data_IF_173755163968
#
_entry.id   IF_173755163968
#
_cell.length_a   1.000
_cell.length_b   1.000
_cell.length_c   1.000
_cell.angle_alpha   90.00
_cell.angle_beta   90.00
_cell.angle_gamma   90.00
#
_symmetry.space_group_name_H-M   'P 1'
#
loop_
_entity.id
_entity.type
_entity.pdbx_description
1 polymer ?
#
# COMPACT_ATOMS: atom_id res chain seq x y z
N UNK A 1 1.08 13.78 1.47
CA UNK A 1 1.46 13.24 2.44
C UNK A 1 1.92 11.76 2.47
N UNK A 2 2.19 11.00 2.87
CA UNK A 2 2.77 9.56 2.99
C UNK A 2 2.11 8.59 3.30
N UNK A 3 1.50 7.49 1.80
CA UNK A 3 0.94 6.54 2.54
C UNK A 3 2.01 5.12 2.67
N UNK A 4 1.30 4.96 3.72
CA UNK A 4 1.69 2.84 4.17
C UNK A 4 1.28 2.15 4.01
N UNK A 5 1.74 0.95 3.63
CA UNK A 5 0.62 -0.52 3.28
C UNK A 5 1.85 -1.39 3.74
N UNK A 6 1.15 -2.10 4.95
CA UNK A 6 1.66 -3.61 5.15
C UNK A 6 0.31 -4.77 4.83
N UNK A 7 0.93 -5.40 4.14
CA UNK A 7 -0.21 -7.16 3.77
C UNK A 7 1.29 -8.07 4.02
N UNK A 8 2.00 -7.88 4.76
CA UNK A 8 2.94 -8.96 5.19
C UNK A 8 1.85 -9.92 6.31
N UNK A 9 1.31 -9.30 6.85
CA UNK A 9 0.33 -10.54 8.06
C UNK A 9 -0.61 -11.10 7.23
N UNK A 10 -0.70 -12.79 7.76
CA UNK A 10 -1.53 -13.30 7.22
C UNK A 10 -2.93 -12.95 8.08
N UNK A 11 -2.89 -12.63 8.63
CA UNK A 11 -4.45 -11.71 9.25
C UNK A 11 -5.20 -10.35 9.17
N UNK A 12 -4.09 -9.83 8.71
CA UNK A 12 -4.47 -8.50 8.60
C UNK A 12 -3.96 -7.38 7.82
N UNK A 13 -4.20 -6.35 7.27
CA UNK A 13 -3.76 -5.17 6.39
C UNK A 13 -3.61 -3.95 7.41
N UNK A 14 -2.39 -3.80 7.28
CA UNK A 14 -2.57 -2.29 8.12
C UNK A 14 -1.97 -1.22 6.63
N UNK A 15 -2.88 -0.21 7.25
CA UNK A 15 -2.57 0.97 6.24
C UNK A 15 -2.90 2.09 7.11
N UNK A 16 -1.74 3.49 6.63
CA UNK A 16 -1.46 4.47 7.24
C UNK A 16 -1.00 5.84 6.47
N UNK A 17 -1.37 7.02 7.01
CA UNK A 17 -1.21 8.19 6.58
C UNK A 17 -0.39 8.81 7.17
N UNK A 18 1.16 9.37 7.31
CA UNK A 18 2.54 10.26 7.31
C UNK A 18 2.40 9.01 9.11
N UNK A 19 1.95 9.86 10.50
CA UNK A 19 2.43 8.96 11.52
C UNK A 19 1.26 8.08 12.18
N UNK A 20 -0.23 7.99 11.26
CA UNK A 20 -1.25 7.13 11.96
C UNK A 20 -1.09 6.10 11.02
N UNK A 21 -1.16 5.05 11.40
CA UNK A 21 -1.56 3.74 11.15
C UNK A 21 -2.38 3.00 11.83
N UNK A 22 -3.46 2.20 11.02
CA UNK A 22 -4.85 1.49 11.16
C UNK A 22 -4.81 0.62 10.76
N UNK A 23 -5.02 -0.43 11.08
CA UNK A 23 -5.60 -2.04 11.19
C UNK A 23 -7.02 -2.40 10.61
N UNK A 24 -7.28 -3.62 9.76
CA UNK A 24 -8.37 -3.92 9.54
C UNK A 24 -7.84 -5.58 9.46
N UNK A 25 -8.81 -6.96 9.71
CA UNK A 25 -8.86 -8.25 9.48
C UNK A 25 -9.36 -8.58 8.31
N UNK A 26 -8.17 -9.14 7.28
CA UNK A 26 -7.82 -9.76 5.96
C UNK A 26 -7.41 -11.15 6.07
N UNK A 27 -8.29 -11.90 6.40
CA UNK A 27 -7.48 -13.31 5.98
C UNK A 27 -7.30 -13.94 4.63
N UNK A 28 -8.02 -13.98 3.98
CA UNK A 28 -8.16 -14.91 2.57
C UNK A 28 -8.82 -13.80 1.55
N UNK A 29 -9.06 -12.74 1.69
CA UNK A 29 -9.73 -11.37 0.99
C UNK A 29 -8.77 -10.31 0.99
N UNK A 30 -7.55 -9.99 0.92
CA UNK A 30 -6.75 -8.94 0.93
C UNK A 30 -7.29 -8.67 -0.16
N UNK A 31 -6.75 -8.60 -1.59
CA UNK A 31 -7.06 -8.62 -2.47
C UNK A 31 -8.18 -7.47 -3.16
N UNK A 32 -9.46 -8.29 -2.18
CA UNK A 32 -10.68 -7.42 -2.39
C UNK A 32 -10.93 -6.40 -1.00
N UNK A 33 -9.78 -6.76 -0.09
CA UNK A 33 -9.95 -5.25 1.21
C UNK A 33 -9.14 -4.16 1.33
N UNK A 34 -8.34 -4.21 0.46
CA UNK A 34 -7.00 -3.17 0.69
C UNK A 34 -7.27 -1.96 -0.62
N UNK A 35 -7.81 -2.13 -1.19
CA UNK A 35 -8.23 -0.87 -1.78
C UNK A 35 -9.18 -0.42 -1.57
N UNK A 36 -10.51 -0.38 -1.12
CA UNK A 36 -11.55 -0.16 -0.32
C UNK A 36 -10.99 0.17 0.90
N UNK A 37 -10.01 -0.17 1.80
CA UNK A 37 -9.78 -0.04 2.74
C UNK A 37 -8.92 1.75 2.66
N UNK A 38 -7.95 1.35 1.90
CA UNK A 38 -7.27 2.89 1.80
C UNK A 38 -8.67 3.90 1.68
N UNK A 39 -9.44 3.60 0.55
CA UNK A 39 -10.65 4.73 0.07
C UNK A 39 -11.49 5.14 1.52
N UNK A 40 -11.73 3.81 2.37
CA UNK A 40 -12.23 4.48 3.87
C UNK A 40 -11.65 5.43 4.51
N UNK A 41 -9.95 4.97 4.40
CA UNK A 41 -9.21 6.17 5.81
C UNK A 41 -9.30 7.33 4.64
N UNK A 42 -9.09 7.26 3.74
CA UNK A 42 -8.76 8.67 2.79
C UNK A 42 -10.18 9.54 2.78
N UNK A 43 -11.43 9.05 3.03
CA UNK A 43 -12.65 9.50 3.02
C UNK A 43 -12.86 10.25 4.66
N UNK A 44 -12.21 9.00 5.20
CA UNK A 44 -12.91 9.51 6.55
C UNK A 44 -12.01 11.20 7.33
N UNK A 45 -10.90 11.05 6.96
CA UNK A 45 -9.58 11.95 7.04
C UNK A 45 -9.91 13.57 5.94
N UNK A 46 -11.07 13.13 5.03
CA UNK A 46 -11.34 14.48 3.95
C UNK A 46 -10.23 14.42 3.26
N UNK A 47 -9.36 13.28 2.85
CA UNK A 47 -8.21 13.32 1.78
C UNK A 47 -8.56 12.55 0.72
N UNK A 48 -7.64 13.57 -0.48
CA UNK A 48 -7.97 12.45 -2.07
C UNK A 48 -6.77 11.78 -2.32
N UNK A 49 -6.74 11.15 -3.11
CA UNK A 49 -5.87 9.83 -3.35
C UNK A 49 -4.74 10.97 -4.59
N UNK A 50 -5.04 11.66 -4.74
CA UNK A 50 -4.12 12.90 -5.24
C UNK A 50 -3.12 13.34 -4.32
N UNK A 51 -3.65 13.62 -2.97
CA UNK A 51 -3.01 14.18 -1.91
C UNK A 51 -1.59 13.40 -1.22
N UNK A 52 -1.64 12.07 -1.91
CA UNK A 52 -0.53 11.13 -2.10
C UNK A 52 0.68 11.58 -2.79
N UNK A 53 2.13 11.33 -1.68
CA UNK A 53 3.08 12.38 -2.78
C UNK A 53 4.17 11.20 -2.23
N UNK A 54 4.13 9.91 -1.87
CA UNK A 54 4.98 9.40 -1.09
C UNK A 54 3.76 8.00 -0.80
N UNK A 55 3.97 6.97 -1.40
CA UNK A 55 4.13 5.38 -1.10
C UNK A 55 5.32 4.66 -0.22
N UNK A 56 4.59 4.11 0.60
CA UNK A 56 5.94 2.99 1.53
C UNK A 56 4.90 1.66 1.57
N UNK A 57 6.06 0.69 1.09
CA UNK A 57 5.31 -0.70 1.48
C UNK A 57 6.28 -1.56 1.78
N UNK A 58 5.80 -2.55 2.63
CA UNK A 58 6.46 -3.92 3.26
C UNK A 58 6.59 -4.53 2.70
N UNK A 59 8.01 -4.64 1.91
CA UNK A 59 8.68 -5.47 1.21
C UNK A 59 8.77 -7.58 1.44
N UNK A 60 8.32 -7.52 2.67
CA UNK A 60 8.50 -8.95 3.31
C UNK A 60 10.11 -8.86 4.38
N UNK A 61 10.08 -9.88 5.18
CA UNK A 61 9.72 -11.11 4.91
C UNK A 61 8.05 -11.19 5.51
N UNK A 62 6.89 -12.28 4.86
CA UNK A 62 5.97 -12.42 5.31
C UNK A 62 4.69 -13.41 4.23
N UNK A 63 3.17 -12.71 4.46
CA UNK A 63 2.52 -13.68 3.69
C UNK A 63 3.05 -13.37 2.08
N UNK A 64 3.50 -14.45 1.72
CA UNK A 64 3.38 -15.03 0.04
C UNK A 64 2.66 -13.72 -0.74
N UNK A 65 1.27 -14.30 -0.50
CA UNK A 65 0.11 -13.94 -1.55
C UNK A 65 -0.36 -12.23 -0.88
N UNK A 66 0.02 -12.12 0.84
CA UNK A 66 -0.29 -10.76 0.51
C UNK A 66 0.73 -9.73 0.46
N UNK A 67 2.25 -9.91 0.55
CA UNK A 67 2.87 -8.81 0.05
C UNK A 67 3.15 -9.03 -1.34
N UNK A 68 2.28 -9.82 -2.61
CA UNK A 68 1.72 -9.53 -4.21
C UNK A 68 0.68 -8.46 -4.29
N UNK A 69 0.43 -8.84 -3.21
CA UNK A 69 -1.23 -7.95 -3.45
C UNK A 69 -1.16 -6.38 -2.94
N UNK A 70 -0.10 -6.38 -1.81
CA UNK A 70 0.38 -5.02 -1.38
C UNK A 70 1.16 -4.23 -2.51
N UNK A 71 2.36 -4.95 -3.01
CA UNK A 71 3.08 -4.32 -4.16
C UNK A 71 2.78 -4.01 -5.23
N UNK A 72 1.42 -4.97 -5.57
CA UNK A 72 0.61 -4.49 -6.89
C UNK A 72 0.00 -3.71 -6.59
N UNK A 73 -1.04 -3.51 -5.37
CA UNK A 73 -1.28 -1.96 -5.25
C UNK A 73 -0.35 -1.00 -5.33
N UNK A 74 1.08 -0.75 -4.60
CA UNK A 74 1.29 0.19 -4.37
C UNK A 74 2.03 0.48 -5.98
N UNK A 75 2.30 -0.27 -6.77
CA UNK A 75 3.36 -0.10 -7.81
C UNK A 75 2.46 0.31 -8.38
N UNK A 76 0.71 0.09 -8.36
CA UNK A 76 -0.11 0.67 -9.57
C UNK A 76 -0.25 2.03 -9.29
N UNK A 77 -0.58 1.96 -8.02
CA UNK A 77 -0.98 3.54 -7.37
C UNK A 77 0.18 4.35 -7.46
N UNK A 78 1.56 4.67 -7.41
CA UNK A 78 2.89 5.20 -8.04
C UNK A 78 3.21 5.22 -8.88
N UNK A 79 2.69 4.31 -9.89
CA UNK A 79 2.45 4.58 -11.42
C UNK A 79 1.59 5.73 -12.17
N UNK A 80 0.31 5.24 -10.97
CA UNK A 80 -0.67 6.16 -11.79
C UNK A 80 -0.73 7.90 -11.02
N UNK A 81 -0.26 7.64 -10.14
CA UNK A 81 -0.12 9.25 -9.56
C UNK A 81 1.29 9.96 -10.02
N UNK A 82 2.39 9.27 -10.33
CA UNK A 82 2.93 9.48 -10.57
C UNK A 82 4.08 10.10 -9.06
N UNK A 83 4.44 9.43 -7.98
CA UNK A 83 4.90 9.30 -7.52
C UNK A 83 5.56 8.21 -6.50
N UNK A 84 6.69 8.51 -5.75
CA UNK A 84 7.75 7.24 -5.56
C UNK A 84 7.29 6.28 -4.54
N UNK A 85 7.25 4.98 -4.84
CA UNK A 85 7.09 4.04 -3.97
C UNK A 85 8.35 3.61 -3.75
N UNK A 86 8.56 3.22 -2.18
CA UNK A 86 10.05 2.90 -1.63
C UNK A 86 11.20 3.52 -2.06
N UNK A 87 11.08 5.03 -2.63
CA UNK A 87 12.32 5.81 -2.89
C UNK A 87 12.37 5.34 -4.88
N UNK A 88 11.51 4.14 -5.44
CA UNK A 88 11.61 4.00 -6.91
C UNK A 88 10.51 4.93 -7.40
N UNK A 89 11.06 5.45 -8.87
CA UNK A 89 10.52 5.95 -9.59
C UNK A 89 9.81 4.72 -11.04
N UNK A 90 8.57 4.42 -10.47
CA UNK A 90 7.82 3.53 -11.57
C UNK A 90 7.89 4.15 -12.98
N UNK A 91 7.88 5.09 -12.94
CA UNK A 91 7.69 5.90 -14.22
C UNK A 91 8.97 5.86 -15.21
N UNK A 92 9.98 5.80 -14.25
CA UNK A 92 11.62 5.72 -15.18
C UNK A 92 11.81 3.99 -15.70
N UNK A 93 10.46 2.77 -15.04
CA UNK A 93 10.90 1.72 -15.36
C UNK A 93 11.50 1.09 -14.23
N UNK A 94 11.90 1.87 -12.72
CA UNK A 94 11.68 1.16 -11.64
C UNK A 94 10.81 0.10 -11.28
N UNK A 95 11.31 -0.60 -10.55
CA UNK A 95 9.71 -1.46 -10.16
C UNK A 95 10.65 -1.88 -8.50
N UNK A 96 9.34 -1.64 -7.85
CA UNK A 96 9.86 -2.33 -5.99
C UNK A 96 8.94 -3.72 -6.49
N UNK A 97 10.10 -5.05 -5.81
CA UNK A 97 8.98 -6.05 -5.58
C UNK A 97 9.86 -6.71 -4.27
N UNK A 98 9.09 -7.86 -3.61
CA UNK A 98 9.39 -8.73 -2.91
C UNK A 98 10.30 -9.00 -2.91
N UNK A 99 10.94 -8.82 -1.45
CA UNK A 99 12.27 -9.37 -0.57
C UNK A 99 12.23 -10.79 -0.04
N UNK A 100 12.34 -11.35 -0.26
CA UNK A 100 12.65 -12.81 -0.71
C UNK A 100 13.69 -13.20 0.56
#
# INVERSE_FOLDING_TARGET
>A
MKLYIDTSNSEKIIVGFDNERVETVAREDKSQKLLPFIDELLRKQRMKIEDISEIEINTGPGSFTGLRVGVSVANTLGWVLGVLVNGCDLRKGEIVDIKY
#
